data_IF_187318552340
#
_entry.id   IF_187318552340
#
_cell.length_a   1.000
_cell.length_b   1.000
_cell.length_c   1.000
_cell.angle_alpha   90.00
_cell.angle_beta   90.00
_cell.angle_gamma   90.00
#
_symmetry.space_group_name_H-M   'P 1'
#
loop_
_entity.id
_entity.type
_entity.pdbx_description
1 polymer ?
#
# COMPACT_ATOMS: atom_id res chain seq x y z
N UNK A 1 -34.05 -16.21 -55.13
CA UNK A 1 -34.42 -14.28 -55.67
C UNK A 1 -34.69 -13.75 -54.30
N UNK A 2 -33.86 -12.43 -53.54
CA UNK A 2 -34.12 -11.76 -52.69
C UNK A 2 -35.06 -10.72 -52.96
N UNK A 3 -35.29 -10.75 -51.32
CA UNK A 3 -36.02 -9.72 -50.87
C UNK A 3 -35.62 -9.58 -49.29
N UNK A 4 -34.56 -8.37 -49.07
CA UNK A 4 -34.75 -6.86 -47.67
C UNK A 4 -34.00 -7.75 -46.43
N UNK A 5 -32.58 -7.52 -46.22
CA UNK A 5 -32.16 -6.31 -45.50
C UNK A 5 -33.01 -4.95 -45.33
N UNK A 6 -33.35 -4.57 -44.05
CA UNK A 6 -33.40 -3.58 -42.97
C UNK A 6 -34.03 -4.52 -41.58
N UNK A 7 -33.08 -3.63 -40.59
CA UNK A 7 -32.90 -3.02 -40.02
C UNK A 7 -31.44 -2.60 -39.38
N UNK A 8 -30.71 -1.79 -39.79
CA UNK A 8 -29.71 -0.99 -39.09
C UNK A 8 -30.59 0.03 -37.91
N UNK A 9 -30.27 0.63 -36.50
CA UNK A 9 -30.53 1.94 -36.02
C UNK A 9 -31.56 1.19 -35.17
N UNK A 10 -31.26 0.70 -33.80
CA UNK A 10 -31.99 1.25 -32.65
C UNK A 10 -31.18 0.62 -31.34
N UNK A 11 -29.81 0.81 -30.88
CA UNK A 11 -29.78 0.84 -29.44
C UNK A 11 -28.22 0.82 -29.13
N UNK A 12 -27.53 1.97 -29.76
CA UNK A 12 -26.04 2.60 -29.41
C UNK A 12 -27.10 3.15 -27.90
N UNK A 13 -27.48 3.12 -26.53
CA UNK A 13 -27.53 3.47 -25.24
C UNK A 13 -25.70 4.07 -24.93
N UNK A 14 -25.29 4.54 -25.82
CA UNK A 14 -24.18 5.96 -25.37
C UNK A 14 -24.99 6.16 -23.54
N UNK A 15 -24.70 5.38 -22.72
CA UNK A 15 -24.56 6.09 -21.29
C UNK A 15 -23.47 7.22 -20.89
N UNK A 16 -23.70 7.86 -22.10
CA UNK A 16 -22.75 9.37 -21.20
C UNK A 16 -22.24 8.94 -20.17
N UNK A 17 -21.49 8.73 -19.41
CA UNK A 17 -21.04 8.73 -17.91
C UNK A 17 -20.52 10.17 -18.18
N UNK A 18 -21.35 11.27 -17.59
CA UNK A 18 -20.72 12.73 -17.32
C UNK A 18 -19.67 12.62 -16.44
N UNK A 19 -18.36 12.76 -16.91
CA UNK A 19 -17.07 12.69 -15.68
C UNK A 19 -17.37 13.41 -15.35
N UNK A 20 -17.23 13.69 -13.86
CA UNK A 20 -17.10 14.46 -12.80
C UNK A 20 -15.93 15.13 -12.55
N UNK A 21 -16.23 16.25 -12.76
CA UNK A 21 -14.86 17.17 -12.71
C UNK A 21 -14.42 17.15 -11.13
N UNK A 22 -12.58 17.04 -10.92
CA UNK A 22 -12.19 16.69 -9.83
C UNK A 22 -12.48 17.50 -8.29
N UNK A 23 -12.90 18.78 -8.47
CA UNK A 23 -13.42 19.66 -7.54
C UNK A 23 -14.93 19.52 -7.44
N UNK A 24 -16.03 19.21 -8.50
CA UNK A 24 -17.33 18.29 -7.97
C UNK A 24 -16.64 17.33 -6.95
N UNK A 25 -15.84 15.84 -7.33
CA UNK A 25 -15.67 14.82 -6.49
C UNK A 25 -15.11 15.38 -5.01
N UNK A 26 -14.48 16.12 -4.95
CA UNK A 26 -14.07 16.73 -3.76
C UNK A 26 -14.67 17.23 -3.09
N UNK A 27 -16.08 18.03 -3.51
CA UNK A 27 -16.89 18.37 -2.74
C UNK A 27 -17.80 17.55 -2.61
N UNK A 28 -18.26 16.63 -3.32
CA UNK A 28 -18.87 15.34 -3.16
C UNK A 28 -18.36 14.23 -1.53
N UNK A 29 -17.36 14.09 -1.81
CA UNK A 29 -16.25 13.92 -0.63
C UNK A 29 -16.60 14.51 0.65
N UNK A 30 -16.46 15.37 1.18
CA UNK A 30 -16.50 16.96 1.91
C UNK A 30 -18.42 16.73 2.27
N UNK A 31 -19.44 16.49 1.56
CA UNK A 31 -20.72 16.68 1.73
C UNK A 31 -21.20 15.05 2.39
N UNK A 32 -20.74 13.97 1.70
CA UNK A 32 -20.49 12.99 2.02
C UNK A 32 -20.14 12.76 3.54
N UNK A 33 -19.33 13.27 4.14
CA UNK A 33 -18.42 13.18 5.63
C UNK A 33 -19.14 13.73 6.72
N UNK A 34 -19.90 15.26 5.85
CA UNK A 34 -20.25 16.16 6.88
C UNK A 34 -21.59 16.50 5.89
N UNK A 35 -22.63 16.09 6.37
CA UNK A 35 -23.74 16.28 5.22
C UNK A 35 -24.32 17.63 5.61
N UNK A 36 -24.47 18.28 6.90
CA UNK A 36 -25.19 19.64 7.52
C UNK A 36 -24.17 20.73 8.12
N UNK A 37 -22.92 20.17 8.11
CA UNK A 37 -21.39 21.29 8.10
C UNK A 37 -20.84 21.78 7.48
N UNK A 38 -20.98 22.79 7.07
CA UNK A 38 -20.96 23.70 6.27
C UNK A 38 -19.20 24.17 6.12
N UNK A 39 -18.88 24.08 7.84
CA UNK A 39 -17.52 24.68 7.98
C UNK A 39 -16.48 22.77 7.75
N UNK A 40 -17.05 22.11 8.39
CA UNK A 40 -16.36 20.57 7.74
C UNK A 40 -16.40 20.52 6.88
N UNK A 41 -17.20 20.42 6.00
CA UNK A 41 -16.97 20.46 4.60
C UNK A 41 -16.15 21.07 3.73
N UNK A 42 -16.00 22.59 4.32
CA UNK A 42 -14.87 23.46 3.49
C UNK A 42 -13.59 23.01 3.65
N UNK A 43 -13.45 22.50 5.37
CA UNK A 43 -12.40 22.20 6.14
C UNK A 43 -12.07 20.49 5.30
N UNK A 44 -12.60 19.85 4.93
CA UNK A 44 -12.76 18.53 4.25
C UNK A 44 -12.25 18.80 2.47
N UNK A 45 -13.30 19.60 2.29
CA UNK A 45 -12.43 19.98 0.42
C UNK A 45 -11.21 20.44 0.47
N UNK A 46 -10.51 21.08 1.47
CA UNK A 46 -8.82 21.96 1.01
C UNK A 46 -8.23 20.97 1.49
N UNK A 47 -8.49 19.82 2.15
CA UNK A 47 -7.83 18.50 2.76
C UNK A 47 -7.44 17.45 1.26
N UNK A 48 -8.63 17.58 0.95
CA UNK A 48 -8.70 16.29 -0.59
C UNK A 48 -8.05 17.39 -1.10
N UNK A 49 -8.34 18.23 -1.31
CA UNK A 49 -7.49 19.25 -2.65
C UNK A 49 -6.45 19.28 -2.74
N UNK A 50 -5.43 19.64 -1.30
CA UNK A 50 -4.59 19.53 -1.26
C UNK A 50 -3.94 18.16 -1.63
N UNK A 51 -4.12 17.09 -1.03
CA UNK A 51 -4.09 16.08 -1.13
C UNK A 51 -3.87 15.38 -2.97
N UNK A 52 -4.75 15.88 -3.26
CA UNK A 52 -5.07 15.78 -4.94
C UNK A 52 -3.99 16.31 -5.54
N UNK A 53 -3.42 17.68 -5.51
CA UNK A 53 -2.72 18.26 -5.79
C UNK A 53 -1.53 17.89 -6.17
N UNK A 54 -0.95 17.74 -4.50
CA UNK A 54 0.29 16.90 -4.33
C UNK A 54 -0.05 15.59 -5.04
N UNK A 55 -0.96 14.42 -5.03
CA UNK A 55 -0.73 13.05 -5.89
C UNK A 55 -0.77 13.44 -7.40
N UNK A 56 -1.17 14.54 -8.17
CA UNK A 56 -0.91 15.03 -9.23
C UNK A 56 0.27 14.75 -9.48
N UNK A 57 0.76 15.69 -8.90
CA UNK A 57 2.95 16.40 -8.57
C UNK A 57 3.81 14.71 -8.84
N UNK A 58 3.54 14.22 -8.15
CA UNK A 58 4.50 12.97 -7.63
C UNK A 58 4.71 12.03 -8.57
N UNK A 59 5.84 11.79 -8.82
CA UNK A 59 6.49 11.06 -9.84
C UNK A 59 7.06 9.34 -9.73
N UNK A 60 7.29 9.01 -8.41
CA UNK A 60 6.98 6.96 -8.63
C UNK A 60 5.88 7.02 -8.33
N UNK A 61 5.71 5.96 -9.80
CA UNK A 61 4.57 5.94 -10.63
C UNK A 61 4.23 4.44 -9.40
N UNK A 62 5.13 3.90 -8.92
CA UNK A 62 5.10 2.63 -8.26
C UNK A 62 4.02 2.97 -7.16
N UNK A 63 4.95 3.50 -6.43
CA UNK A 63 4.35 4.02 -4.93
C UNK A 63 2.77 4.97 -5.00
N UNK A 64 2.77 5.58 -6.09
CA UNK A 64 1.40 6.59 -6.61
C UNK A 64 0.32 5.37 -6.73
N UNK A 65 0.61 4.12 -7.40
CA UNK A 65 -0.59 2.84 -7.98
C UNK A 65 -0.54 2.83 -6.74
N UNK A 66 0.60 2.10 -5.48
CA UNK A 66 0.00 1.62 -4.37
C UNK A 66 -0.68 2.43 -3.26
N UNK A 67 -0.77 3.65 -3.22
CA UNK A 67 -1.46 4.81 -2.57
C UNK A 67 -3.00 4.91 -2.94
N UNK A 68 -2.79 4.89 -4.44
CA UNK A 68 -4.37 5.13 -5.12
C UNK A 68 -5.17 3.54 -4.95
N UNK A 69 -4.62 2.52 -4.81
CA UNK A 69 -5.17 1.39 -4.68
C UNK A 69 -5.58 1.16 -2.94
N UNK A 70 -4.92 1.84 -2.10
CA UNK A 70 -5.35 1.69 -0.63
C UNK A 70 -6.44 2.62 -0.27
N UNK A 71 -6.64 3.93 -0.77
CA UNK A 71 -7.09 4.85 -0.38
C UNK A 71 -7.68 5.87 -1.83
N UNK A 72 -8.89 5.04 -2.67
CA UNK A 72 -8.94 5.65 -4.00
C UNK A 72 -9.69 6.81 -3.99
N UNK A 73 -10.59 6.74 -3.20
CA UNK A 73 -11.22 8.46 -2.63
C UNK A 73 -10.58 9.12 -1.67
N UNK A 74 -9.84 8.91 -0.93
CA UNK A 74 -9.16 9.73 0.19
C UNK A 74 -7.73 10.30 -0.48
N UNK A 75 -7.83 11.27 -1.12
CA UNK A 75 -6.64 12.00 -1.87
C UNK A 75 -5.66 12.34 0.00
N UNK A 76 -5.95 12.65 0.55
CA UNK A 76 -4.80 13.41 1.68
C UNK A 76 -4.41 11.93 2.67
N UNK A 77 -5.09 10.69 2.33
CA UNK A 77 -4.13 9.30 2.60
C UNK A 77 -3.41 9.02 1.86
N UNK A 78 -3.71 9.31 0.34
CA UNK A 78 -2.67 8.82 -0.48
C UNK A 78 -2.11 9.35 -0.19
N UNK A 79 -1.69 10.76 0.13
CA UNK A 79 -0.55 11.80 0.11
C UNK A 79 0.39 10.93 1.38
N UNK A 80 -0.38 10.58 2.13
CA UNK A 80 0.40 10.07 3.55
C UNK A 80 0.51 8.37 3.38
N UNK A 81 0.02 7.60 2.63
CA UNK A 81 0.55 6.64 2.56
C UNK A 81 1.68 6.45 1.29
N UNK A 82 1.44 7.39 0.21
CA UNK A 82 2.90 7.60 -0.85
C UNK A 82 3.73 8.20 -0.26
N UNK A 83 3.94 8.79 0.93
CA UNK A 83 5.15 9.48 1.29
C UNK A 83 6.04 9.06 2.23
N UNK A 84 4.87 7.90 2.69
CA UNK A 84 5.52 6.47 4.08
C UNK A 84 5.98 5.67 3.01
N UNK A 85 5.67 5.49 2.24
CA UNK A 85 5.67 4.02 1.36
C UNK A 85 7.36 4.76 0.67
N UNK A 86 7.46 5.90 0.04
CA UNK A 86 8.47 6.39 -0.76
C UNK A 86 9.77 6.55 0.31
N UNK A 87 9.37 6.82 1.37
CA UNK A 87 10.81 6.80 2.45
C UNK A 87 11.06 5.25 3.19
N UNK A 88 9.92 4.23 3.16
CA UNK A 88 10.63 3.08 3.25
C UNK A 88 10.91 2.53 2.11
N UNK A 89 10.77 2.52 0.69
CA UNK A 89 11.41 1.98 0.07
C UNK A 89 12.69 2.63 -0.22
N UNK A 90 13.27 3.68 0.11
CA UNK A 90 14.44 4.51 0.30
C UNK A 90 15.36 3.36 1.58
N UNK A 91 14.62 3.56 2.27
CA UNK A 91 14.80 2.43 3.39
C UNK A 91 15.58 1.20 3.07
N UNK A 92 14.57 0.44 2.77
CA UNK A 92 14.86 -0.76 1.66
C UNK A 92 15.71 -1.25 1.20
N UNK A 93 15.90 -0.02 -0.16
CA UNK A 93 16.96 0.33 -0.90
C UNK A 93 18.16 0.29 0.00
N UNK A 94 18.63 0.28 0.65
CA UNK A 94 20.17 1.11 1.44
C UNK A 94 20.49 -0.12 2.89
N UNK A 95 19.35 -0.61 2.98
CA UNK A 95 19.56 -1.98 3.89
C UNK A 95 20.91 -3.01 3.54
N UNK A 96 21.47 -3.24 4.41
CA UNK A 96 22.82 -4.35 4.07
C UNK A 96 22.82 -5.44 4.39
N UNK A 97 21.76 -6.51 4.99
CA UNK A 97 21.62 -7.55 5.11
C UNK A 97 20.92 -7.95 4.13
N UNK A 98 21.43 -8.79 2.98
CA UNK A 98 21.07 -9.05 1.65
C UNK A 98 19.84 -10.22 1.47
N UNK A 99 20.48 -11.00 2.91
CA UNK A 99 19.40 -11.94 2.88
C UNK A 99 17.68 -11.68 3.59
N UNK A 100 17.93 -10.80 4.36
CA UNK A 100 16.88 -10.60 5.35
C UNK A 100 16.08 -9.92 4.30
N UNK A 101 17.08 -9.02 3.46
CA UNK A 101 16.14 -8.17 2.59
C UNK A 101 15.23 -9.05 1.62
N UNK A 102 15.74 -9.98 0.93
CA UNK A 102 14.98 -10.60 0.09
C UNK A 102 13.66 -11.63 0.82
N UNK A 103 14.27 -12.11 2.08
CA UNK A 103 12.87 -12.54 2.98
C UNK A 103 12.04 -11.33 2.86
N UNK A 104 12.35 -9.99 2.96
CA UNK A 104 11.36 -9.30 3.70
C UNK A 104 10.19 -8.77 2.06
N UNK A 105 11.40 -8.75 0.86
CA UNK A 105 10.64 -8.32 -0.49
C UNK A 105 9.91 -9.70 -0.98
N UNK A 106 10.24 -11.17 -0.13
CA UNK A 106 9.59 -11.95 -1.19
C UNK A 106 8.33 -11.87 -0.41
N UNK A 107 8.07 -11.83 1.03
CA UNK A 107 6.96 -11.49 1.91
C UNK A 107 5.87 -10.63 1.45
N UNK A 108 6.42 -9.33 1.03
CA UNK A 108 5.41 -8.13 0.71
C UNK A 108 6.45 -7.25 -0.65
N UNK A 109 5.83 -8.08 -1.72
CA UNK A 109 7.01 -7.60 -3.15
C UNK A 109 6.67 -5.73 -3.54
N UNK A 110 5.43 -5.32 -2.94
CA UNK A 110 4.59 -4.53 -3.87
C UNK A 110 4.52 -3.34 -2.28
N UNK A 111 4.60 -3.76 -0.99
CA UNK A 111 4.17 -2.94 -0.17
C UNK A 111 5.80 -2.89 1.10
N UNK A 112 6.42 -1.13 0.64
CA UNK A 112 7.51 -1.30 1.36
C UNK A 112 7.50 -0.89 2.59
N UNK A 113 6.39 -0.92 3.75
CA UNK A 113 5.92 -0.46 4.56
C UNK A 113 6.19 -1.53 5.60
N UNK A 114 5.53 -2.54 4.87
CA UNK A 114 5.94 -3.66 5.07
C UNK A 114 6.35 -5.04 4.77
N UNK A 115 7.98 -4.59 4.22
CA UNK A 115 8.95 -4.86 3.67
C UNK A 115 9.84 -4.55 4.35
N UNK A 116 9.75 -2.85 5.55
CA UNK A 116 10.90 -2.56 6.40
C UNK A 116 10.51 -2.96 7.54
N UNK A 117 8.98 -3.62 8.02
CA UNK A 117 8.72 -3.55 9.26
C UNK A 117 9.44 -5.45 9.31
N UNK A 118 9.32 -6.02 8.45
CA UNK A 118 9.69 -8.04 8.62
C UNK A 118 11.19 -7.51 8.51
N UNK A 119 11.59 -6.56 7.43
CA UNK A 119 13.37 -6.56 7.87
C UNK A 119 14.20 -6.01 8.89
N UNK A 120 13.10 -4.97 9.95
CA UNK A 120 13.70 -4.80 10.72
C UNK A 120 13.68 -5.70 11.88
N UNK A 121 12.44 -6.63 12.42
CA UNK A 121 12.05 -7.57 12.90
C UNK A 121 12.96 -8.90 12.73
N UNK A 122 13.49 -9.54 11.56
CA UNK A 122 14.29 -10.16 11.26
C UNK A 122 15.53 -10.24 11.80
N UNK A 123 16.15 -8.51 11.71
CA UNK A 123 17.51 -8.31 12.12
C UNK A 123 17.54 -8.18 13.26
N UNK A 124 16.33 -7.74 14.42
CA UNK A 124 15.81 -8.25 15.86
C UNK A 124 16.48 -9.27 16.33
N UNK A 125 15.47 -10.58 15.14
CA UNK A 125 15.54 -11.97 15.77
C UNK A 125 17.08 -12.70 15.16
N UNK A 126 17.21 -12.23 14.34
CA UNK A 126 18.93 -12.82 13.93
C UNK A 126 20.19 -12.27 14.80
N UNK A 127 19.89 -11.41 15.80
CA UNK A 127 21.11 -10.81 16.34
C UNK A 127 20.93 -11.62 17.85
N UNK A 128 19.59 -11.74 18.22
CA UNK A 128 19.11 -12.49 19.50
C UNK A 128 19.10 -14.17 19.24
N UNK A 129 19.56 -14.89 18.08
CA UNK A 129 19.85 -16.03 17.82
C UNK A 129 21.07 -16.20 17.82
N UNK A 130 21.90 -15.00 17.00
CA UNK A 130 23.36 -15.06 16.95
C UNK A 130 23.84 -15.28 18.50
N UNK A 131 23.34 -14.55 19.45
CA UNK A 131 23.87 -14.36 20.88
C UNK A 131 23.24 -15.59 22.12
N UNK A 132 22.14 -15.81 21.66
CA UNK A 132 21.62 -17.38 22.13
C UNK A 132 22.27 -18.63 22.56
N UNK A 133 22.45 -19.10 23.81
CA UNK A 133 23.55 -19.90 24.11
C UNK A 133 23.01 -21.47 24.45
N UNK A 134 21.58 -21.64 24.87
CA UNK A 134 21.19 -22.51 24.33
C UNK A 134 21.16 -23.69 22.73
N UNK A 135 22.31 -24.20 22.53
CA UNK A 135 22.58 -25.17 21.37
C UNK A 135 21.89 -25.82 20.47
N UNK A 136 20.32 -26.34 21.46
CA UNK A 136 20.40 -27.64 21.32
C UNK A 136 18.68 -27.03 20.86
N UNK A 137 18.44 -25.42 21.69
CA UNK A 137 17.35 -24.55 21.09
C UNK A 137 17.39 -24.10 19.77
N UNK A 138 18.45 -24.36 20.00
CA UNK A 138 18.71 -23.28 18.45
C UNK A 138 18.94 -24.36 17.39
N UNK A 139 19.82 -25.33 17.68
CA UNK A 139 19.28 -25.89 16.54
C UNK A 139 17.99 -26.39 16.14
N UNK A 140 17.14 -27.10 17.21
CA UNK A 140 15.79 -27.21 17.16
C UNK A 140 14.63 -26.06 16.51
N UNK A 141 15.16 -24.92 16.55
CA UNK A 141 14.61 -23.36 15.70
C UNK A 141 15.13 -23.35 14.41
N UNK A 142 16.13 -23.74 13.89
CA UNK A 142 16.71 -23.66 12.75
C UNK A 142 16.58 -24.79 12.33
N UNK A 143 16.25 -26.01 12.05
CA UNK A 143 15.74 -26.93 11.46
C UNK A 143 13.95 -26.81 11.54
N UNK A 144 12.84 -26.27 11.77
CA UNK A 144 12.19 -26.09 11.61
C UNK A 144 11.51 -24.73 11.02
N UNK A 145 12.43 -23.90 10.97
CA UNK A 145 12.50 -22.26 10.32
C UNK A 145 13.71 -22.14 9.74
N UNK A 146 14.42 -22.32 8.97
CA UNK A 146 15.84 -21.90 8.25
C UNK A 146 15.96 -20.47 7.68
N UNK A 147 15.06 -19.93 7.55
CA UNK A 147 15.24 -18.53 6.78
C UNK A 147 14.64 -17.87 8.12
N UNK A 148 13.70 -17.86 8.60
CA UNK A 148 12.79 -17.02 9.09
C UNK A 148 13.28 -16.94 10.69
N UNK A 149 13.96 -16.11 11.13
CA UNK A 149 14.82 -15.88 12.34
C UNK A 149 13.56 -15.38 13.43
N UNK A 150 12.27 -14.54 13.17
CA UNK A 150 11.34 -14.26 14.40
C UNK A 150 10.98 -15.43 14.47
N UNK A 151 10.60 -16.28 13.78
CA UNK A 151 9.85 -17.98 13.78
C UNK A 151 10.66 -18.73 14.56
N UNK A 152 12.67 -18.80 14.63
CA UNK A 152 13.74 -19.43 15.17
C UNK A 152 13.91 -18.82 16.34
N UNK A 153 13.31 -17.60 16.63
CA UNK A 153 13.35 -16.85 18.11
C UNK A 153 12.28 -17.20 19.52
N UNK A 154 10.79 -17.33 18.01
CA UNK A 154 9.90 -18.00 18.76
C UNK A 154 10.17 -19.26 19.72
N UNK A 155 10.12 -20.16 18.56
CA UNK A 155 10.95 -21.91 18.90
C UNK A 155 12.00 -21.41 19.79
N UNK A 156 13.01 -21.17 20.00
CA UNK A 156 13.70 -21.11 21.02
C UNK A 156 13.45 -20.58 22.53
N UNK A 157 12.82 -19.11 22.47
CA UNK A 157 11.71 -19.10 23.70
C UNK A 157 10.79 -19.98 24.51
N UNK A 158 10.23 -21.03 23.97
CA UNK A 158 9.52 -22.02 24.25
C UNK A 158 10.16 -23.37 24.78
N UNK A 159 11.22 -23.02 24.55
CA UNK A 159 12.16 -24.38 24.92
C UNK A 159 12.82 -24.10 26.55
#
# INVERSE_FOLDING_TARGET
MKRILLCIIASLLYTSSFAQTIESKLWTIAKKQYPTDVEMQKYIYEQQKKGYNFMSSVIDAEVKIFAEKQYPEDYSMQEYIYNQQKNDKSYMKNVTDLELKRFAIKKYPEDYSMQKYIYDEQVGAKEFMRNATNAAAKSKAREQYPDDYSMQKYIYEQF
#
